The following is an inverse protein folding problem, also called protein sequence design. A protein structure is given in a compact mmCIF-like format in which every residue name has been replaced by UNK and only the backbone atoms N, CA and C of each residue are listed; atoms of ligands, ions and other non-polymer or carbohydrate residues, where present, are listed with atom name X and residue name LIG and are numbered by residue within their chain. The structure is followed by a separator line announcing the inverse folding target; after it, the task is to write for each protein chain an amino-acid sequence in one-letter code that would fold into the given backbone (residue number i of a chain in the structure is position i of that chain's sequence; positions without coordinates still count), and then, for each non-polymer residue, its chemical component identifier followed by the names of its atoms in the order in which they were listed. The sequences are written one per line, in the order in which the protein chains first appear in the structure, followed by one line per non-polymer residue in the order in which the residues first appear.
data_IF_950544687183
#
_entry.id   IF_950544687183
#
_cell.length_a   1.000
_cell.length_b   1.000
_cell.length_c   1.000
_cell.angle_alpha   90.00
_cell.angle_beta   90.00
_cell.angle_gamma   90.00
#
_symmetry.space_group_name_H-M   'P 1'
#
loop_
_entity.id
_entity.type
_entity.pdbx_description
1 polymer ?
#
# COMPACT_ATOMS: atom_id res chain seq x y z
N UNK A 1 9.52 4.49 2.88
CA UNK A 1 9.39 5.65 3.00
C UNK A 1 8.47 5.98 3.74
N UNK A 2 8.47 7.05 4.81
CA UNK A 2 7.55 7.69 5.76
C UNK A 2 6.49 8.55 5.08
N UNK A 3 4.96 7.99 5.24
CA UNK A 3 3.88 8.62 4.64
C UNK A 3 4.24 9.93 4.81
N UNK A 4 4.32 10.75 6.05
CA UNK A 4 4.47 11.88 6.72
C UNK A 4 5.33 12.61 5.56
N UNK A 5 6.47 11.89 5.40
CA UNK A 5 7.27 12.93 4.29
C UNK A 5 6.82 13.82 3.60
N UNK A 6 7.03 15.56 4.01
CA UNK A 6 6.67 16.36 2.55
C UNK A 6 7.17 15.57 1.59
N UNK A 7 6.18 15.89 0.28
CA UNK A 7 6.19 15.25 -1.18
C UNK A 7 7.89 16.22 -1.49
N UNK A 8 7.92 17.58 -1.15
CA UNK A 8 9.09 18.69 -1.53
C UNK A 8 10.18 18.06 -0.86
N UNK A 9 10.32 17.21 0.16
CA UNK A 9 11.32 17.41 1.03
C UNK A 9 11.96 15.75 0.43
N UNK A 10 11.54 15.07 -0.32
CA UNK A 10 11.73 13.83 -1.06
C UNK A 10 13.06 13.77 -1.64
N UNK A 11 14.08 13.46 -0.86
CA UNK A 11 15.51 13.64 -1.43
C UNK A 11 16.14 12.81 -3.16
N UNK A 12 16.68 13.70 -4.21
CA UNK A 12 16.53 13.01 -5.12
C UNK A 12 17.26 11.53 -5.19
N UNK A 13 17.81 10.97 -4.29
CA UNK A 13 18.28 9.46 -4.60
C UNK A 13 16.95 8.50 -4.24
N UNK A 14 15.78 8.93 -3.19
CA UNK A 14 14.78 8.12 -3.01
C UNK A 14 13.86 8.11 -3.99
N UNK A 15 13.80 9.36 -4.59
CA UNK A 15 12.61 9.85 -5.83
C UNK A 15 12.97 7.97 -6.90
N UNK A 16 13.67 7.77 -7.49
CA UNK A 16 13.91 6.75 -8.31
C UNK A 16 13.84 5.25 -7.87
N UNK A 17 13.95 5.12 -6.30
CA UNK A 17 13.06 4.14 -5.35
C UNK A 17 12.03 4.18 -5.58
N UNK A 18 11.03 5.33 -5.41
CA UNK A 18 10.06 5.32 -5.22
C UNK A 18 9.08 5.01 -6.23
N UNK A 19 9.57 5.58 -7.58
CA UNK A 19 9.20 5.61 -8.54
C UNK A 19 8.87 3.60 -9.06
N UNK A 20 10.22 3.23 -9.07
CA UNK A 20 10.31 2.05 -9.08
C UNK A 20 9.39 0.97 -8.60
N UNK A 21 8.93 1.06 -7.38
CA UNK A 21 8.24 0.54 -6.51
C UNK A 21 6.93 0.45 -6.73
N UNK A 22 6.66 2.18 -7.12
CA UNK A 22 5.07 2.06 -7.50
C UNK A 22 5.05 1.77 -8.84
N UNK A 23 5.62 1.35 -9.89
CA UNK A 23 5.81 0.55 -11.07
C UNK A 23 5.65 -0.97 -10.93
N UNK A 24 6.36 -1.66 -10.10
CA UNK A 24 6.56 -2.50 -9.73
C UNK A 24 5.03 -3.44 -9.01
N UNK A 25 4.60 -2.31 -8.20
CA UNK A 25 3.46 -2.86 -6.90
C UNK A 25 2.29 -3.07 -8.19
N UNK A 26 2.03 -2.07 -9.46
CA UNK A 26 1.13 -1.91 -9.72
C UNK A 26 1.39 -3.04 -11.39
N UNK A 27 2.58 -3.90 -11.73
CA UNK A 27 2.40 -4.89 -12.74
C UNK A 27 2.17 -5.94 -11.80
N UNK A 28 2.57 -5.95 -10.90
CA UNK A 28 2.35 -7.16 -9.45
C UNK A 28 0.37 -7.15 -9.55
N UNK A 29 -0.02 -6.07 -9.10
CA UNK A 29 -1.68 -5.84 -8.42
C UNK A 29 -2.10 -6.70 -10.24
N UNK A 30 -1.36 -6.08 -11.47
CA UNK A 30 -2.38 -6.29 -12.49
C UNK A 30 -1.93 -8.02 -13.08
N UNK A 31 -0.66 -8.69 -12.74
CA UNK A 31 -0.35 -10.02 -13.01
C UNK A 31 -1.10 -10.79 -11.92
N UNK A 32 -1.85 -10.25 -10.70
CA UNK A 32 -2.35 -10.53 -9.81
C UNK A 32 -3.99 -10.79 -9.77
N UNK A 33 -4.33 -9.97 -11.09
CA UNK A 33 -6.01 -9.88 -10.92
C UNK A 33 -6.57 -8.58 -10.16
N UNK A 34 -6.19 -7.62 -9.59
CA UNK A 34 -6.42 -6.52 -8.93
C UNK A 34 -7.07 -6.97 -7.56
N UNK A 35 -6.89 -5.71 -6.41
CA UNK A 35 -7.74 -5.89 -5.40
C UNK A 35 -9.21 -5.96 -5.51
N UNK A 36 -9.46 -5.80 -6.42
CA UNK A 36 -10.98 -5.65 -7.17
C UNK A 36 -11.52 -6.47 -8.26
N UNK A 37 -12.79 -7.42 -7.72
CA UNK A 37 -13.62 -8.09 -8.04
C UNK A 37 -14.63 -7.43 -9.51
N UNK A 38 -13.60 -6.29 -9.98
CA UNK A 38 -14.83 -5.86 -10.96
C UNK A 38 -14.92 -6.87 -12.12
N UNK A 39 -16.32 -6.84 -11.76
CA UNK A 39 -17.41 -7.10 -13.53
C UNK A 39 -17.73 -5.77 -13.70
N UNK A 40 -17.71 -5.36 -14.95
CA UNK A 40 -18.23 -3.96 -15.53
C UNK A 40 -19.75 -4.20 -15.78
N UNK A 41 -20.41 -5.20 -16.11
CA UNK A 41 -22.08 -5.82 -15.92
C UNK A 41 -22.89 -6.11 -15.11
N UNK A 42 -21.58 -6.43 -13.81
CA UNK A 42 -22.45 -6.06 -12.30
C UNK A 42 -22.02 -4.99 -11.07
N UNK A 43 -22.42 -3.85 -11.57
CA UNK A 43 -22.50 -2.35 -11.19
C UNK A 43 -22.58 -2.91 -9.76
N UNK A 44 -23.41 -3.59 -8.71
CA UNK A 44 -23.68 -4.04 -7.41
C UNK A 44 -22.88 -5.11 -6.53
N UNK A 45 -22.03 -5.59 -7.61
CA UNK A 45 -21.16 -6.66 -7.17
C UNK A 45 -20.36 -6.38 -6.19
N UNK A 46 -19.52 -7.54 -5.06
CA UNK A 46 -18.51 -6.93 -4.50
C UNK A 46 -17.41 -6.68 -5.25
N UNK A 47 -17.10 -5.23 -4.67
CA UNK A 47 -15.70 -3.97 -5.14
C UNK A 47 -14.27 -5.11 -4.54
N UNK A 48 -14.76 -6.09 -3.65
CA UNK A 48 -13.36 -6.44 -2.63
C UNK A 48 -13.33 -7.92 -2.69
N UNK A 49 -11.91 -8.45 -2.53
CA UNK A 49 -12.02 -9.92 -2.56
C UNK A 49 -11.13 -10.24 -3.71
N UNK A 50 -10.63 -9.47 -4.51
CA UNK A 50 -9.39 -9.67 -5.61
C UNK A 50 -8.30 -9.88 -5.40
N UNK A 51 -8.08 -10.84 -6.22
CA UNK A 51 -6.86 -11.98 -5.71
C UNK A 51 -5.52 -11.04 -5.39
N UNK A 52 -5.43 -10.03 -5.15
CA UNK A 52 -3.80 -9.31 -5.37
C UNK A 52 -3.89 -9.10 -3.48
N UNK A 53 -5.30 -9.31 -2.71
CA UNK A 53 -5.59 -8.80 -1.23
C UNK A 53 -4.42 -9.34 -0.69
N UNK A 54 -4.17 -10.61 -0.41
CA UNK A 54 -3.16 -11.55 0.05
C UNK A 54 -1.95 -11.14 -0.10
N UNK A 55 -1.52 -10.08 -1.06
CA UNK A 55 0.04 -9.60 -1.25
C UNK A 55 0.18 -8.26 -0.42
N UNK A 56 -0.75 -7.47 0.31
CA UNK A 56 -0.65 -6.92 1.12
C UNK A 56 0.61 -6.83 2.49
N UNK A 57 1.39 -5.95 2.69
CA UNK A 57 2.35 -5.75 3.18
C UNK A 57 2.23 -5.15 4.20
N UNK A 58 1.04 -3.94 3.91
CA UNK A 58 0.71 -3.38 5.26
C UNK A 58 -0.39 -2.62 5.20
N UNK A 59 -1.25 -2.47 4.04
CA UNK A 59 -2.90 -2.07 3.72
C UNK A 59 -4.09 -3.12 5.04
N UNK A 60 -4.82 -2.82 5.74
CA UNK A 60 -5.68 -3.17 6.21
C UNK A 60 -5.16 -4.18 7.31
N UNK A 61 -3.76 -3.85 7.81
CA UNK A 61 -3.26 -4.78 8.86
C UNK A 61 -3.28 -4.06 9.94
N UNK A 62 -3.53 -2.89 10.29
CA UNK A 62 -3.26 -2.15 11.45
C UNK A 62 -3.13 -3.28 12.80
N UNK A 63 -2.36 -3.04 14.09
CA UNK A 63 -2.07 -3.72 14.77
C UNK A 63 -0.85 -5.33 14.53
N UNK A 64 -1.20 -5.64 12.96
CA UNK A 64 -0.33 -7.08 12.77
C UNK A 64 1.43 -6.62 12.62
N UNK A 65 2.05 -7.83 12.95
CA UNK A 65 3.24 -7.70 13.00
C UNK A 65 3.79 -7.61 10.94
N UNK A 66 4.58 -6.27 10.78
CA UNK A 66 5.26 -6.17 9.68
C UNK A 66 5.91 -7.45 9.14
N UNK A 67 6.06 -7.83 7.87
CA UNK A 67 6.59 -8.68 6.88
C UNK A 67 7.57 -8.95 7.26
N UNK A 68 8.38 -7.89 7.39
CA UNK A 68 10.34 -7.44 7.09
C UNK A 68 10.58 -7.28 8.29
N UNK A 69 10.37 -6.47 9.34
CA UNK A 69 10.67 -6.41 10.65
C UNK A 69 9.96 -6.39 12.13
N UNK A 70 8.89 -7.47 11.66
CA UNK A 70 7.98 -7.41 13.47
C UNK A 70 7.10 -6.48 13.71
N UNK A 71 7.85 -5.16 13.56
CA UNK A 71 7.24 -4.25 14.42
C UNK A 71 5.41 -3.93 14.27
N UNK A 72 4.51 -3.66 14.77
CA UNK A 72 3.14 -3.25 14.52
C UNK A 72 2.76 -2.41 13.37
N UNK A 73 2.08 -2.56 12.56
CA UNK A 73 2.04 -1.85 11.46
C UNK A 73 0.77 -0.87 12.37
N UNK A 74 0.43 0.39 12.14
CA UNK A 74 0.04 1.30 12.42
C UNK A 74 -0.80 2.33 11.12
N UNK A 75 -2.04 2.38 11.47
CA UNK A 75 -2.86 3.33 10.68
C UNK A 75 -2.63 4.77 11.15
N UNK A 76 -3.53 5.56 10.63
CA UNK A 76 -3.66 6.72 10.76
C UNK A 76 -4.62 7.77 9.65
N UNK A 77 -5.11 8.68 9.99
CA UNK A 77 -5.77 9.42 8.44
C UNK A 77 -5.40 10.44 7.99
N UNK A 78 -4.92 10.49 7.02
CA UNK A 78 -4.53 11.82 6.07
C UNK A 78 -5.92 12.28 5.29
N UNK A 79 -6.10 13.59 5.25
CA UNK A 79 -7.51 13.82 4.61
C UNK A 79 -8.98 13.36 4.30
N UNK A 80 -9.00 12.62 5.46
CA UNK A 80 -10.61 11.82 5.65
C UNK A 80 -10.32 9.89 5.05
N UNK A 81 -9.17 9.93 4.75
CA UNK A 81 -8.38 8.46 4.00
C UNK A 81 -7.30 7.80 5.38
N UNK A 82 -8.11 6.41 5.63
CA UNK A 82 -6.99 5.82 6.13
C UNK A 82 -5.45 5.63 5.75
N UNK A 83 -4.59 5.55 5.87
CA UNK A 83 -3.16 5.31 5.43
C UNK A 83 -2.73 4.31 6.16
N UNK A 84 -1.67 3.40 6.12
CA UNK A 84 -0.84 2.03 7.07
C UNK A 84 0.46 2.28 6.49
N UNK A 85 0.89 2.00 7.70
CA UNK A 85 2.14 1.90 7.59
C UNK A 85 3.19 1.03 8.40
N UNK A 86 3.99 0.58 8.47
CA UNK A 86 5.31 0.20 9.33
C UNK A 86 6.04 1.01 9.51
N UNK A 87 6.17 1.85 10.98
CA UNK A 87 7.12 2.71 11.18
C UNK A 87 8.72 2.46 11.44
N UNK A 88 9.10 1.13 11.64
CA UNK A 88 10.08 0.83 11.82
C UNK A 88 11.10 0.64 10.24
N UNK A 89 10.14 0.31 9.75
CA UNK A 89 10.54 0.07 8.25
C UNK A 89 10.56 1.52 6.77
N UNK A 90 9.42 2.42 7.46
CA UNK A 90 9.39 3.32 6.91
C UNK A 90 9.41 4.42 7.90
N UNK A 91 10.75 5.18 8.07
CA UNK A 91 11.46 6.14 8.44
C UNK A 91 12.02 7.35 7.35
N UNK A 92 11.94 7.94 8.43
CA UNK A 92 11.81 9.64 7.96
C UNK A 92 13.37 9.36 6.48
#
# INVERSE_FOLDING_TARGET
MNPFLVAAELSPRRLPRLHRAILQVFNESIAHGSTLNVNPEDIDGSYYGGAYEGHWRVYAREGEPCPTCRARVRRLMHAGRSTFFCPRCQKN
#
